data_IF_215353085394
#
_entry.id   IF_215353085394
#
_cell.length_a   1.000
_cell.length_b   1.000
_cell.length_c   1.000
_cell.angle_alpha   90.00
_cell.angle_beta   90.00
_cell.angle_gamma   90.00
#
_symmetry.space_group_name_H-M   'P 1'
#
loop_
_entity.id
_entity.type
_entity.pdbx_description
1 polymer ?
#
# COMPACT_ATOMS: atom_id res chain seq x y z
N UNK A 1 -10.47 21.66 8.50
CA UNK A 1 -10.85 20.39 8.57
C UNK A 1 -9.67 19.88 8.26
N UNK A 2 -8.99 18.95 9.42
CA UNK A 2 -7.99 18.18 9.41
C UNK A 2 -8.50 16.69 9.17
N UNK A 3 -7.90 16.21 7.77
CA UNK A 3 -8.17 14.75 6.90
C UNK A 3 -7.39 13.87 7.53
N UNK A 4 -7.86 12.73 8.71
CA UNK A 4 -7.13 12.07 9.15
C UNK A 4 -6.62 11.45 8.35
N UNK A 5 -5.36 11.01 8.16
CA UNK A 5 -4.38 10.26 7.18
C UNK A 5 -4.98 8.92 8.14
N UNK A 6 -5.16 8.36 7.14
CA UNK A 6 -5.20 6.25 8.04
C UNK A 6 -4.29 6.02 8.18
N UNK A 7 -4.47 6.07 9.82
CA UNK A 7 -3.61 5.43 10.57
C UNK A 7 -3.38 3.83 10.79
N UNK A 8 -2.02 3.60 9.84
CA UNK A 8 -1.09 2.12 9.86
C UNK A 8 -1.57 2.00 11.78
N UNK A 9 -2.21 0.67 11.91
CA UNK A 9 -2.02 0.04 13.48
C UNK A 9 -0.58 -0.45 13.82
N UNK A 10 -0.20 0.49 14.83
CA UNK A 10 1.25 0.54 16.00
C UNK A 10 1.81 -1.08 15.90
N UNK A 11 1.07 -2.00 15.88
CA UNK A 11 1.11 -3.86 15.47
C UNK A 11 1.86 -3.91 14.19
N UNK A 12 1.34 -3.74 13.28
CA UNK A 12 1.74 -3.70 11.99
C UNK A 12 2.77 -3.11 11.58
N UNK A 13 2.95 -1.52 11.90
CA UNK A 13 4.35 -1.15 11.80
C UNK A 13 5.29 -1.21 12.49
N UNK A 14 4.98 -1.45 13.75
CA UNK A 14 6.15 -2.78 14.40
C UNK A 14 6.68 -3.71 14.16
N UNK A 15 5.90 -4.68 13.01
CA UNK A 15 5.95 -5.79 12.17
C UNK A 15 7.25 -5.61 11.03
N UNK A 16 6.37 -4.82 10.31
CA UNK A 16 7.57 -3.99 9.20
C UNK A 16 8.72 -3.75 9.85
N UNK A 17 9.13 -2.91 10.96
CA UNK A 17 9.95 -2.39 11.35
C UNK A 17 11.21 -3.67 11.95
N UNK A 18 10.48 -4.57 12.37
CA UNK A 18 10.88 -5.81 12.73
C UNK A 18 11.58 -6.77 11.37
N UNK A 19 11.00 -6.69 10.84
CA UNK A 19 11.44 -7.47 9.02
C UNK A 19 12.35 -6.54 8.47
N UNK A 20 12.27 -5.27 8.41
CA UNK A 20 13.27 -4.82 7.88
C UNK A 20 14.87 -4.71 8.78
N UNK A 21 14.71 -4.66 9.76
CA UNK A 21 15.98 -4.74 10.79
C UNK A 21 16.32 -6.34 10.49
N UNK A 22 15.47 -7.30 10.42
CA UNK A 22 16.11 -8.58 10.44
C UNK A 22 16.59 -8.87 8.58
N UNK A 23 16.44 -8.23 7.90
CA UNK A 23 16.69 -7.85 6.43
C UNK A 23 17.87 -7.20 6.47
N UNK A 24 18.07 -6.59 7.22
CA UNK A 24 19.30 -5.87 7.42
C UNK A 24 20.61 -6.33 7.83
N UNK A 25 20.32 -7.28 9.19
CA UNK A 25 21.13 -7.99 9.60
C UNK A 25 22.26 -9.27 8.82
N UNK A 26 20.83 -9.68 8.17
CA UNK A 26 21.12 -10.47 7.06
C UNK A 26 21.89 -9.89 5.83
N UNK A 27 21.65 -8.94 5.74
CA UNK A 27 22.29 -8.04 3.90
C UNK A 27 23.79 -8.46 4.30
N UNK A 28 24.39 -8.41 5.63
CA UNK A 28 25.81 -8.21 5.59
C UNK A 28 26.46 -9.63 5.34
N UNK A 29 25.63 -11.02 6.00
CA UNK A 29 25.87 -12.60 5.56
C UNK A 29 25.50 -13.37 4.17
N UNK A 30 24.73 -12.92 4.15
CA UNK A 30 23.44 -13.58 2.55
C UNK A 30 22.76 -12.19 2.30
N UNK A 31 23.42 -11.14 1.44
CA UNK A 31 22.72 -10.24 0.37
C UNK A 31 21.86 -10.76 -0.64
N UNK A 32 22.58 -12.31 -1.50
CA UNK A 32 21.33 -12.40 -2.41
C UNK A 32 20.67 -13.23 -1.87
N UNK A 33 20.35 -13.62 -0.50
CA UNK A 33 19.33 -14.31 -0.03
C UNK A 33 18.15 -13.30 0.21
N UNK A 34 18.83 -12.38 0.83
CA UNK A 34 18.12 -10.40 1.40
C UNK A 34 17.17 -10.38 -0.09
N UNK A 35 18.37 -9.79 -1.40
CA UNK A 35 17.48 -9.59 -2.67
C UNK A 35 16.53 -10.58 -3.01
N UNK A 36 16.72 -12.22 -2.71
CA UNK A 36 15.06 -12.82 -3.38
C UNK A 36 14.23 -12.71 -1.84
N UNK A 37 14.22 -12.50 -1.43
CA UNK A 37 13.32 -11.94 0.32
C UNK A 37 12.52 -10.78 -0.21
N UNK A 38 13.02 -9.13 -0.52
CA UNK A 38 12.33 -8.15 -1.18
C UNK A 38 11.86 -8.56 -2.51
N UNK A 39 12.20 -8.92 -3.65
CA UNK A 39 11.46 -9.27 -4.91
C UNK A 39 10.45 -9.93 -4.49
N UNK A 40 10.33 -11.09 -3.58
CA UNK A 40 9.03 -11.86 -2.97
C UNK A 40 7.64 -10.72 -2.70
N UNK A 41 8.66 -10.23 -1.76
CA UNK A 41 7.71 -9.04 -0.89
C UNK A 41 7.14 -8.20 -1.79
N UNK A 42 7.79 -7.57 -3.17
CA UNK A 42 7.30 -6.70 -3.69
C UNK A 42 6.58 -7.34 -4.82
N UNK A 43 6.37 -8.31 -5.14
CA UNK A 43 5.07 -8.96 -5.74
C UNK A 43 4.20 -8.90 -5.09
N UNK A 44 4.20 -9.89 -3.42
CA UNK A 44 3.12 -9.77 -2.62
C UNK A 44 2.25 -8.21 -2.53
N UNK A 45 3.29 -7.67 -2.52
CA UNK A 45 2.64 -5.91 -2.51
C UNK A 45 1.95 -5.53 -3.16
N UNK A 46 2.47 -5.60 -4.45
CA UNK A 46 2.05 -5.47 -5.85
C UNK A 46 0.36 -6.42 -5.77
N UNK A 47 0.07 -7.12 -5.59
CA UNK A 47 -0.58 -7.86 -5.62
C UNK A 47 -1.81 -7.13 -4.70
N UNK A 48 -1.26 -7.51 -3.32
CA UNK A 48 -2.54 -6.35 -2.51
C UNK A 48 -2.50 -5.41 -2.70
N UNK A 49 -1.89 -4.55 -3.29
CA UNK A 49 -2.18 -3.27 -3.71
C UNK A 49 -2.80 -3.15 -4.88
N UNK A 50 -3.08 -4.19 -6.00
CA UNK A 50 -4.22 -4.60 -7.19
C UNK A 50 -5.35 -4.58 -6.52
N UNK A 51 -5.54 -5.57 -5.54
CA UNK A 51 -6.85 -5.95 -4.93
C UNK A 51 -7.52 -5.43 -4.34
N UNK A 52 -6.81 -4.75 -3.72
CA UNK A 52 -7.17 -3.53 -2.64
C UNK A 52 -7.97 -2.03 -3.49
N UNK A 53 -7.23 -1.73 -4.79
CA UNK A 53 -7.65 -0.42 -5.62
C UNK A 53 -8.89 -1.17 -6.08
N UNK A 54 -8.60 -2.24 -6.81
CA UNK A 54 -10.03 -2.85 -7.24
C UNK A 54 -10.90 -2.98 -6.52
N UNK A 55 -11.06 -3.80 -5.00
CA UNK A 55 -12.35 -3.01 -4.18
C UNK A 55 -12.59 -1.59 -4.03
N UNK A 56 -11.38 -0.74 -3.26
CA UNK A 56 -11.97 0.52 -3.62
C UNK A 56 -12.90 1.06 -4.39
N UNK A 57 -12.25 1.05 -5.87
CA UNK A 57 -12.82 1.46 -6.99
C UNK A 57 -13.90 0.46 -7.62
N UNK A 58 -14.59 -0.19 -7.10
CA UNK A 58 -15.61 -1.32 -7.21
C UNK A 58 -17.02 -1.10 -6.36
N UNK A 59 -16.26 -0.66 -4.81
CA UNK A 59 -17.33 0.19 -4.06
C UNK A 59 -17.94 1.45 -4.45
N UNK A 60 -16.48 2.57 -4.85
CA UNK A 60 -17.34 3.63 -5.63
C UNK A 60 -18.31 3.24 -6.81
N UNK A 61 -18.24 2.43 -7.42
CA UNK A 61 -19.28 2.35 -8.77
C UNK A 61 -20.41 1.61 -8.35
N UNK A 62 -20.27 1.00 -7.02
CA UNK A 62 -21.51 0.27 -6.87
C UNK A 62 -22.92 0.97 -6.28
N UNK A 63 -22.41 1.89 -5.63
CA UNK A 63 -23.84 2.81 -4.46
C UNK A 63 -23.89 4.23 -4.26
N UNK A 64 -22.51 4.94 -4.95
CA UNK A 64 -22.78 6.22 -3.69
C UNK A 64 -21.90 6.00 -2.68
N UNK A 65 -22.15 4.89 -2.04
CA UNK A 65 -21.89 4.86 -0.12
C UNK A 65 -20.24 4.37 -0.50
N UNK A 66 -19.40 4.18 -1.41
CA UNK A 66 -17.99 4.20 -1.66
C UNK A 66 -17.41 5.51 -0.96
N UNK A 67 -16.02 5.50 -0.30
CA UNK A 67 -15.22 6.71 0.38
C UNK A 67 -14.62 7.56 -1.13
N UNK A 68 -15.09 8.87 -0.59
CA UNK A 68 -15.02 9.95 -1.27
C UNK A 68 -13.45 10.51 -1.76
N UNK A 69 -13.34 10.74 -3.01
CA UNK A 69 -11.98 10.53 -3.35
C UNK A 69 -11.25 11.91 -2.64
N UNK A 70 -11.61 12.81 -1.56
CA UNK A 70 -11.27 13.15 -0.30
C UNK A 70 -10.76 12.77 0.13
N UNK A 71 -11.26 11.50 0.73
CA UNK A 71 -11.47 10.45 2.10
C UNK A 71 -10.16 9.28 1.38
N UNK A 72 -10.30 8.94 0.20
CA UNK A 72 -9.15 8.23 -0.29
C UNK A 72 -7.69 9.12 -0.68
N UNK A 73 -7.83 10.43 -0.62
CA UNK A 73 -6.79 10.86 -0.94
C UNK A 73 -5.89 11.50 0.56
N UNK A 74 -6.73 12.32 1.14
CA UNK A 74 -6.20 11.56 2.94
C UNK A 74 -6.10 10.62 3.30
N UNK A 75 -6.46 9.44 2.91
CA UNK A 75 -5.64 8.29 3.52
C UNK A 75 -4.80 7.86 2.88
N UNK A 76 -4.25 8.46 1.47
CA UNK A 76 -2.95 8.32 0.60
C UNK A 76 -2.20 9.25 1.30
N UNK A 77 -2.43 10.48 1.92
CA UNK A 77 -1.88 11.20 2.31
C UNK A 77 -1.15 12.02 0.76
N UNK A 78 -2.14 12.07 -0.11
CA UNK A 78 -1.61 12.36 -1.83
C UNK A 78 -2.83 13.68 -2.00
N UNK A 79 -2.49 14.39 -3.11
CA UNK A 79 -3.68 15.30 -3.57
C UNK A 79 -4.94 14.21 -4.05
N UNK A 80 -5.87 14.82 -4.42
CA UNK A 80 -7.21 13.64 -4.97
C UNK A 80 -6.66 13.19 -6.54
N UNK A 81 -6.39 14.13 -7.25
CA UNK A 81 -5.60 13.70 -9.29
C UNK A 81 -4.43 12.80 -9.04
N UNK A 82 -3.56 12.58 -7.90
CA UNK A 82 -2.82 11.79 -7.22
C UNK A 82 -3.11 10.53 -6.88
N UNK A 83 -3.99 10.79 -6.35
CA UNK A 83 -4.41 9.00 -5.49
C UNK A 83 -5.74 8.81 -6.67
N UNK A 84 -6.02 9.28 -7.31
CA UNK A 84 -7.16 8.75 -8.33
C UNK A 84 -5.98 8.23 -9.11
N UNK A 85 -5.16 8.96 -9.64
CA UNK A 85 -4.11 8.29 -11.06
C UNK A 85 -3.31 6.78 -10.34
N UNK A 86 -2.99 6.83 -9.24
CA UNK A 86 -2.67 5.85 -8.31
C UNK A 86 -3.50 4.60 -8.24
N UNK A 87 -4.97 5.15 -7.64
CA UNK A 87 -5.30 3.64 -7.66
C UNK A 87 -5.89 3.06 -9.38
N UNK A 88 -6.00 4.09 -10.20
CA UNK A 88 -6.55 3.55 -11.59
C UNK A 88 -5.36 2.82 -11.63
N UNK A 89 -4.14 3.37 -11.67
CA UNK A 89 -3.19 2.50 -12.45
C UNK A 89 -2.97 1.24 -11.43
N UNK A 90 -2.91 0.90 -10.21
CA UNK A 90 -2.89 0.15 -9.92
C UNK A 90 -4.03 -1.16 -10.38
N UNK A 91 -5.16 -0.86 -10.51
CA UNK A 91 -6.37 -1.55 -11.08
C UNK A 91 -5.70 -1.71 -12.58
N UNK A 92 -4.75 -1.56 -13.42
CA UNK A 92 -4.69 -1.58 -14.04
C UNK A 92 -3.62 -2.45 -14.84
N UNK A 93 -2.67 -2.64 -14.06
CA UNK A 93 -1.66 -3.40 -14.10
C UNK A 93 -0.04 -2.86 -14.77
N UNK A 94 -0.70 -1.95 -15.79
CA UNK A 94 0.42 -1.03 -16.50
C UNK A 94 1.24 -0.53 -15.88
#
# INVERSE_FOLDING_TARGET
MEAASAVVPDKLDRRVAKLVRQLDELSIEEPLTVLKVVERLERQLEEVRRATAHQVLSEQKRQGEGRSWEEIAAALALPIDQAESRLLHYQSGR
#
